data_IF_021610705226
#
_entry.id   IF_021610705226
#
_cell.length_a   1.000
_cell.length_b   1.000
_cell.length_c   1.000
_cell.angle_alpha   90.00
_cell.angle_beta   90.00
_cell.angle_gamma   90.00
#
_symmetry.space_group_name_H-M   'P 1'
#
loop_
_entity.id
_entity.type
_entity.pdbx_description
1 polymer ?
#
# COMPACT_ATOMS: atom_id res chain seq x y z
N UNK A 1 16.73 -6.23 52.28
CA UNK A 1 15.29 -5.59 51.15
C UNK A 1 15.60 -4.73 50.32
N UNK A 2 16.22 -4.96 49.25
CA UNK A 2 16.67 -3.72 48.74
C UNK A 2 16.96 -4.84 47.07
N UNK A 3 16.26 -5.60 46.41
CA UNK A 3 16.04 -6.03 45.39
C UNK A 3 14.88 -6.11 44.66
N UNK A 4 13.60 -5.45 45.07
CA UNK A 4 12.52 -5.65 44.51
C UNK A 4 11.91 -4.41 44.28
N UNK A 5 12.36 -3.57 43.90
CA UNK A 5 11.70 -2.18 43.26
C UNK A 5 11.99 -2.00 41.75
N UNK A 6 13.12 -2.37 41.26
CA UNK A 6 13.36 -2.30 39.87
C UNK A 6 13.04 -2.70 39.07
N UNK A 7 12.06 -4.27 38.92
CA UNK A 7 11.10 -4.60 38.05
C UNK A 7 10.29 -4.35 38.06
N UNK A 8 9.22 -3.63 38.82
CA UNK A 8 7.74 -3.17 38.77
C UNK A 8 7.79 -1.53 37.87
N UNK A 9 8.70 -0.84 38.05
CA UNK A 9 8.67 0.51 37.05
C UNK A 9 9.27 -0.02 35.79
N UNK A 10 9.55 -0.66 35.57
CA UNK A 10 10.13 -1.09 33.98
C UNK A 10 8.83 -1.63 33.52
N UNK A 11 7.86 -2.56 33.95
CA UNK A 11 6.36 -2.73 33.88
C UNK A 11 5.47 -1.61 33.19
N UNK A 12 5.52 -0.68 34.35
CA UNK A 12 4.48 0.55 34.37
C UNK A 12 5.07 1.02 33.61
N UNK A 13 5.94 1.51 33.11
CA UNK A 13 6.61 2.09 32.33
C UNK A 13 5.87 2.25 30.59
N UNK A 14 6.03 0.62 30.87
CA UNK A 14 5.39 0.08 29.68
C UNK A 14 4.13 0.09 28.80
N UNK A 15 3.43 0.37 29.92
CA UNK A 15 1.97 0.42 30.24
C UNK A 15 0.64 1.60 29.60
N UNK A 16 2.03 2.40 29.77
CA UNK A 16 1.50 3.96 29.37
C UNK A 16 2.56 4.70 28.01
N UNK A 17 2.83 3.93 27.38
CA UNK A 17 3.47 3.99 25.83
C UNK A 17 1.72 4.44 24.92
N UNK A 18 1.67 5.89 24.91
CA UNK A 18 0.69 6.31 24.24
C UNK A 18 0.33 6.04 22.76
N UNK A 19 -0.83 5.48 22.33
CA UNK A 19 -1.25 5.07 21.47
C UNK A 19 -0.21 4.78 20.07
N UNK A 20 0.27 4.14 19.60
CA UNK A 20 1.18 4.41 18.69
C UNK A 20 0.48 4.18 17.40
N UNK A 21 0.36 4.85 16.88
CA UNK A 21 -0.83 5.52 15.85
C UNK A 21 0.42 4.75 14.57
N UNK A 22 -0.13 3.75 13.53
CA UNK A 22 0.70 3.24 12.45
C UNK A 22 0.68 4.05 11.32
N UNK A 23 1.97 4.67 11.08
CA UNK A 23 2.08 6.18 10.51
C UNK A 23 2.67 5.13 8.76
N UNK A 24 1.69 4.25 8.35
CA UNK A 24 2.03 3.70 6.98
C UNK A 24 2.86 5.07 6.02
N UNK A 25 3.85 4.25 5.60
CA UNK A 25 4.40 5.47 4.74
C UNK A 25 3.99 5.00 3.06
N UNK A 26 2.90 6.11 2.73
CA UNK A 26 2.47 6.50 0.82
C UNK A 26 4.14 6.38 -0.02
N UNK A 27 3.16 5.79 -0.87
CA UNK A 27 4.07 6.41 -1.83
C UNK A 27 3.99 8.00 -2.41
N UNK A 28 5.33 8.42 -3.18
CA UNK A 28 5.45 9.62 -2.99
C UNK A 28 4.85 9.82 -4.45
N UNK A 29 4.09 11.17 -4.64
CA UNK A 29 3.25 11.21 -6.07
C UNK A 29 3.69 12.75 -6.82
N UNK A 30 3.79 12.64 -7.81
CA UNK A 30 4.21 13.51 -8.33
C UNK A 30 3.63 13.40 -10.08
N UNK A 31 3.00 14.70 -10.36
CA UNK A 31 1.71 15.49 -11.09
C UNK A 31 3.12 16.06 -11.80
N UNK A 32 3.15 15.78 -12.88
CA UNK A 32 3.54 16.44 -14.47
C UNK A 32 2.59 16.90 -15.35
N UNK A 33 2.31 18.85 -15.27
CA UNK A 33 2.07 18.96 -16.62
C UNK A 33 3.32 20.27 -17.63
N UNK A 34 3.02 19.40 -19.06
CA UNK A 34 4.39 20.00 -19.39
C UNK A 34 2.81 21.16 -20.74
N UNK A 35 3.18 22.69 -20.63
CA UNK A 35 2.70 23.49 -21.55
C UNK A 35 3.63 24.69 -22.63
N UNK A 36 3.67 24.25 -23.51
CA UNK A 36 4.63 25.23 -24.50
C UNK A 36 6.00 25.07 -23.69
N UNK A 37 6.53 23.97 -23.75
CA UNK A 37 7.86 23.36 -23.78
C UNK A 37 8.48 24.10 -22.18
N UNK A 38 7.45 24.06 -21.36
CA UNK A 38 7.75 23.93 -19.63
C UNK A 38 7.11 23.29 -19.18
N UNK A 39 7.97 22.80 -18.28
CA UNK A 39 7.59 21.37 -17.00
C UNK A 39 7.05 22.24 -16.31
N UNK A 40 5.81 21.46 -15.28
CA UNK A 40 5.77 22.07 -13.94
C UNK A 40 5.40 20.84 -13.29
N UNK A 41 5.96 20.38 -12.36
CA UNK A 41 5.49 19.43 -11.23
C UNK A 41 5.47 19.96 -10.00
N UNK A 42 4.45 19.18 -9.01
CA UNK A 42 4.09 18.72 -7.84
C UNK A 42 4.38 17.77 -7.47
N UNK A 43 5.10 17.94 -6.60
CA UNK A 43 5.72 16.33 -5.76
C UNK A 43 4.97 16.14 -4.71
N UNK A 44 4.62 15.88 -4.23
CA UNK A 44 3.64 15.54 -3.25
C UNK A 44 4.52 13.94 -2.37
N UNK A 45 5.20 14.77 -1.24
CA UNK A 45 5.55 13.18 -0.31
C UNK A 45 5.26 13.83 1.21
N UNK A 46 5.55 12.75 2.05
CA UNK A 46 6.22 13.04 3.55
C UNK A 46 7.04 13.37 3.93
N UNK A 47 7.10 15.00 3.92
CA UNK A 47 8.54 15.57 4.10
C UNK A 47 8.91 15.18 5.08
N UNK A 48 8.70 14.62 6.72
CA UNK A 48 9.17 14.64 7.80
C UNK A 48 9.69 13.04 8.05
N UNK A 49 9.43 12.00 6.84
CA UNK A 49 10.26 11.28 6.25
C UNK A 49 11.63 11.27 5.72
N UNK A 50 11.56 12.24 4.68
CA UNK A 50 12.74 12.53 4.40
C UNK A 50 13.53 13.82 5.55
N UNK A 51 12.97 14.52 6.12
CA UNK A 51 14.09 15.17 6.70
C UNK A 51 14.50 14.05 8.27
N UNK A 52 13.59 13.15 8.46
CA UNK A 52 13.97 12.10 9.54
C UNK A 52 15.17 11.37 8.69
N UNK A 53 15.40 10.92 8.18
CA UNK A 53 15.89 9.88 6.87
C UNK A 53 15.79 8.24 6.95
N UNK A 54 14.27 8.41 6.88
CA UNK A 54 13.99 7.30 7.03
C UNK A 54 13.84 6.54 5.58
N UNK A 55 14.34 5.39 5.22
CA UNK A 55 14.51 4.88 4.02
C UNK A 55 12.97 3.94 3.24
N UNK A 56 12.61 5.02 3.12
CA UNK A 56 11.06 4.21 2.62
C UNK A 56 10.87 2.78 1.74
N UNK A 57 12.50 2.38 1.42
CA UNK A 57 12.38 1.38 0.48
C UNK A 57 12.60 0.23 1.58
N UNK A 58 13.35 0.81 2.60
CA UNK A 58 12.89 -0.60 4.07
C UNK A 58 11.49 -0.73 4.68
N UNK A 59 11.38 0.11 5.43
CA UNK A 59 10.00 0.29 6.51
C UNK A 59 8.64 0.57 5.55
N UNK A 60 8.06 -0.11 5.58
CA UNK A 60 6.19 0.19 5.35
C UNK A 60 5.69 1.12 6.69
N UNK A 61 5.96 1.12 7.76
CA UNK A 61 5.90 1.81 9.12
C UNK A 61 7.22 2.27 9.03
N UNK A 62 6.78 4.10 9.63
CA UNK A 62 7.21 4.97 10.41
C UNK A 62 8.10 4.59 11.92
N UNK A 63 6.97 3.86 12.63
CA UNK A 63 7.08 2.99 13.42
C UNK A 63 8.28 1.80 13.68
N UNK A 64 8.68 1.34 13.09
CA UNK A 64 9.80 -0.17 12.51
C UNK A 64 10.89 0.67 12.13
N UNK A 65 11.44 1.94 11.67
CA UNK A 65 12.25 2.85 11.64
C UNK A 65 13.09 3.12 13.12
N UNK A 66 14.43 2.77 12.72
CA UNK A 66 15.70 3.20 14.09
C UNK A 66 15.22 5.02 14.21
N UNK A 67 14.65 5.78 13.24
CA UNK A 67 14.89 7.13 12.92
C UNK A 67 13.20 7.11 13.51
N UNK A 68 12.26 6.57 14.33
CA UNK A 68 11.02 6.89 14.16
C UNK A 68 10.54 8.27 15.42
N UNK A 69 11.48 8.24 16.48
CA UNK A 69 11.55 9.04 17.82
C UNK A 69 11.73 10.47 16.94
N UNK A 70 12.68 10.59 16.31
CA UNK A 70 13.08 11.98 14.98
C UNK A 70 11.83 12.42 13.91
N UNK A 71 11.40 11.71 13.40
CA UNK A 71 9.91 11.65 12.86
C UNK A 71 9.04 12.21 13.55
N UNK A 72 8.62 11.43 14.81
CA UNK A 72 7.63 12.03 15.85
C UNK A 72 7.98 12.91 16.21
N UNK A 73 9.28 14.08 16.81
CA UNK A 73 9.49 14.87 17.07
C UNK A 73 9.23 16.39 15.79
N UNK A 74 9.56 15.60 14.52
CA UNK A 74 8.88 16.81 13.13
C UNK A 74 7.29 16.53 13.08
N UNK A 75 6.89 15.43 13.19
CA UNK A 75 5.31 15.16 13.42
C UNK A 75 4.50 16.55 14.25
N UNK A 76 5.48 16.72 15.22
CA UNK A 76 4.95 17.74 16.61
C UNK A 76 5.17 18.98 15.97
N UNK A 77 5.96 19.13 15.02
CA UNK A 77 6.13 20.40 14.71
C UNK A 77 4.78 21.38 13.78
N UNK A 78 4.49 22.42 13.61
CA UNK A 78 3.61 23.32 12.72
C UNK A 78 3.90 23.00 11.46
N UNK A 79 2.80 23.01 10.08
CA UNK A 79 2.86 23.20 9.25
C UNK A 79 4.20 23.97 8.80
N UNK A 80 4.33 25.54 8.93
CA UNK A 80 4.55 26.13 8.79
C UNK A 80 6.25 26.25 9.25
N UNK A 81 6.03 25.74 10.41
CA UNK A 81 7.77 25.15 10.83
C UNK A 81 8.71 23.97 9.87
N UNK A 82 8.00 23.11 9.64
CA UNK A 82 7.84 22.35 8.33
C UNK A 82 8.00 22.66 7.10
N UNK A 83 7.16 23.36 6.66
CA UNK A 83 7.78 24.22 5.42
C UNK A 83 9.17 25.05 5.49
N UNK A 84 9.47 25.56 6.43
CA UNK A 84 10.76 26.26 6.76
C UNK A 84 11.92 25.71 6.57
N UNK A 85 11.72 24.24 7.60
CA UNK A 85 12.71 23.07 7.60
C UNK A 85 12.97 22.51 5.86
N UNK A 86 11.90 22.35 4.92
CA UNK A 86 11.89 21.65 4.02
C UNK A 86 13.09 22.80 2.84
N UNK A 87 12.72 24.04 2.90
CA UNK A 87 13.60 25.08 2.23
C UNK A 87 14.86 25.11 2.82
N UNK A 88 15.01 25.59 4.05
CA UNK A 88 16.22 25.27 4.33
C UNK A 88 17.09 24.33 4.30
N UNK A 89 16.87 23.27 3.82
CA UNK A 89 16.97 22.18 3.32
C UNK A 89 16.76 21.50 2.16
N UNK A 90 16.32 22.29 1.66
CA UNK A 90 16.10 21.71 -0.34
C UNK A 90 17.20 20.77 -0.69
N UNK A 91 18.50 20.88 -0.51
CA UNK A 91 19.31 19.65 -1.07
C UNK A 91 18.54 18.33 -0.26
N UNK A 92 18.54 18.06 0.18
CA UNK A 92 18.05 16.37 0.52
C UNK A 92 16.87 16.47 -0.18
N UNK A 93 16.12 17.21 -0.52
CA UNK A 93 14.28 16.94 -1.56
C UNK A 93 15.35 16.74 -3.03
N UNK A 94 16.00 18.07 -3.63
CA UNK A 94 16.15 18.25 -5.06
C UNK A 94 17.35 16.80 -5.45
N UNK A 95 18.17 16.55 -4.30
CA UNK A 95 19.65 15.59 -4.63
C UNK A 95 18.85 14.24 -5.30
N UNK A 96 17.54 13.70 -4.62
CA UNK A 96 16.84 12.29 -4.30
C UNK A 96 15.95 12.49 -5.62
N UNK A 97 16.00 13.99 -6.73
CA UNK A 97 15.10 13.58 -8.20
C UNK A 97 15.93 13.92 -8.76
N UNK A 98 16.30 12.96 -9.70
CA UNK A 98 17.29 13.15 -10.98
C UNK A 98 16.57 13.41 -12.29
N UNK A 99 16.28 14.55 -13.02
CA UNK A 99 15.62 14.64 -14.19
C UNK A 99 16.42 15.11 -15.03
N UNK A 100 16.74 13.93 -16.14
CA UNK A 100 17.30 13.94 -17.27
C UNK A 100 16.85 14.00 -18.90
N UNK A 101 17.60 15.26 -19.41
CA UNK A 101 17.47 15.70 -20.74
C UNK A 101 18.12 14.97 -21.61
N UNK A 102 17.71 13.93 -22.56
CA UNK A 102 19.18 13.27 -22.77
C UNK A 102 20.05 13.02 -21.86
N UNK A 103 21.24 13.17 -22.33
CA UNK A 103 22.34 12.64 -21.15
C UNK A 103 22.88 13.50 -20.63
N UNK A 104 22.05 15.27 -20.15
CA UNK A 104 22.38 16.17 -19.41
C UNK A 104 21.43 15.98 -18.08
N UNK A 105 22.00 16.24 -16.86
CA UNK A 105 21.04 15.98 -15.50
C UNK A 105 20.50 17.48 -15.06
N UNK A 106 19.13 17.97 -14.82
CA UNK A 106 19.07 19.62 -14.94
C UNK A 106 18.78 19.61 -13.48
N UNK A 107 19.49 20.71 -13.05
CA UNK A 107 19.47 20.67 -11.81
C UNK A 107 18.24 21.33 -11.14
N UNK A 108 17.66 21.41 -10.35
CA UNK A 108 16.15 21.70 -9.20
C UNK A 108 16.40 22.32 -8.74
N UNK A 109 15.30 23.50 -8.25
CA UNK A 109 15.03 24.14 -7.38
C UNK A 109 13.78 24.18 -7.25
N UNK A 110 13.56 24.36 -5.69
CA UNK A 110 11.77 24.56 -4.87
C UNK A 110 11.21 26.09 -5.41
N UNK A 111 9.99 26.31 -6.08
CA UNK A 111 9.55 27.77 -6.52
C UNK A 111 8.78 27.54 -5.13
N UNK A 112 8.32 26.49 -4.53
CA UNK A 112 6.93 26.83 -3.57
C UNK A 112 7.06 25.71 -2.67
N UNK A 113 6.65 25.35 -1.64
CA UNK A 113 6.83 24.63 -0.45
C UNK A 113 5.39 24.70 0.06
N UNK A 114 4.20 23.77 0.17
CA UNK A 114 2.79 23.85 0.65
C UNK A 114 2.68 23.04 1.33
N UNK A 115 2.04 22.93 2.82
CA UNK A 115 2.37 21.56 3.83
C UNK A 115 0.50 21.39 4.14
N UNK A 116 0.22 20.64 3.95
CA UNK A 116 -1.38 20.54 3.90
C UNK A 116 -1.07 18.83 5.57
N UNK A 117 -2.39 19.51 6.69
CA UNK A 117 -2.55 18.55 7.16
C UNK A 117 -3.86 18.24 7.29
N UNK A 118 -4.26 16.95 7.44
CA UNK A 118 -5.86 17.11 7.18
C UNK A 118 -5.96 16.88 8.82
N UNK A 119 -7.67 17.22 9.08
CA UNK A 119 -7.91 17.27 10.38
C UNK A 119 -7.94 16.68 11.35
N UNK A 120 -7.56 15.09 10.79
CA UNK A 120 -6.96 14.08 11.73
C UNK A 120 -5.32 13.76 11.92
N UNK A 121 -4.90 13.86 12.81
CA UNK A 121 -3.44 13.75 13.43
C UNK A 121 -3.37 12.34 13.10
N UNK A 122 -3.78 11.66 12.88
CA UNK A 122 -3.59 10.35 12.68
C UNK A 122 -2.74 9.64 11.44
N UNK A 123 -3.41 10.37 10.53
CA UNK A 123 -2.42 10.59 8.80
C UNK A 123 -1.27 11.37 8.63
N UNK A 124 -0.33 10.92 7.85
CA UNK A 124 1.42 11.95 7.79
C UNK A 124 0.29 13.14 7.05
N UNK A 125 1.15 13.80 7.57
CA UNK A 125 0.91 15.33 6.46
C UNK A 125 1.34 15.15 5.15
N UNK A 126 0.74 15.61 3.81
CA UNK A 126 1.37 15.92 2.61
C UNK A 126 1.95 17.14 2.49
N UNK A 127 3.39 16.81 2.43
CA UNK A 127 4.12 18.00 1.44
C UNK A 127 4.39 18.25 0.20
N UNK A 128 3.88 19.18 -0.38
CA UNK A 128 3.84 19.42 -2.17
C UNK A 128 5.02 20.23 -2.13
N UNK A 129 5.85 19.95 -3.27
CA UNK A 129 7.09 20.62 -3.60
C UNK A 129 6.80 21.51 -5.00
N UNK A 130 6.94 22.24 -5.32
CA UNK A 130 6.35 22.86 -6.87
C UNK A 130 8.12 23.31 -7.09
N UNK A 131 8.54 22.19 -8.49
CA UNK A 131 9.42 22.34 -9.07
C UNK A 131 9.41 22.72 -10.85
N UNK A 132 9.93 23.60 -11.41
CA UNK A 132 9.69 24.06 -12.60
C UNK A 132 10.94 24.38 -13.52
N UNK A 133 10.54 23.65 -14.15
CA UNK A 133 11.76 23.76 -15.66
C UNK A 133 11.35 23.63 -17.13
N UNK A 134 12.72 24.23 -18.24
CA UNK A 134 11.99 24.44 -19.87
C UNK A 134 12.33 23.09 -20.09
N UNK A 135 12.17 21.98 -21.12
CA UNK A 135 12.37 20.98 -21.96
C UNK A 135 12.23 21.18 -23.66
N UNK A 136 12.19 22.52 -23.65
CA UNK A 136 12.34 22.96 -24.95
C UNK A 136 11.99 21.74 -26.42
N UNK A 137 10.39 21.64 -26.16
CA UNK A 137 9.92 20.18 -27.07
C UNK A 137 10.72 18.50 -26.61
N UNK A 138 11.58 18.71 -25.78
CA UNK A 138 12.29 17.47 -25.99
C UNK A 138 11.63 16.38 -24.82
N UNK A 139 11.97 15.13 -24.62
CA UNK A 139 11.82 14.23 -23.88
C UNK A 139 12.97 13.87 -22.56
N UNK A 140 12.22 13.80 -21.36
CA UNK A 140 13.00 13.68 -20.10
C UNK A 140 12.62 11.90 -19.46
N UNK A 141 13.58 11.60 -19.18
CA UNK A 141 13.61 10.73 -17.77
C UNK A 141 13.83 11.11 -16.63
N UNK A 142 13.10 10.65 -15.58
CA UNK A 142 13.06 11.05 -13.86
C UNK A 142 13.38 9.71 -13.24
N UNK A 143 14.07 9.49 -12.68
CA UNK A 143 14.59 8.75 -11.57
C UNK A 143 14.65 9.05 -10.08
N UNK A 144 14.28 8.16 -8.91
CA UNK A 144 14.50 8.87 -7.69
C UNK A 144 15.39 7.97 -6.87
N UNK A 145 15.65 8.98 -5.84
CA UNK A 145 17.17 7.67 -5.07
C UNK A 145 15.64 6.99 -4.08
N UNK A 146 16.62 5.63 -3.52
CA UNK A 146 15.70 4.26 -2.89
C UNK A 146 14.85 5.00 -1.71
N UNK A 147 15.74 5.58 -1.05
CA UNK A 147 14.88 6.15 -0.21
C UNK A 147 13.78 7.09 0.34
N UNK A 148 13.71 7.78 -1.36
CA UNK A 148 11.68 7.97 -0.71
C UNK A 148 11.34 6.89 -1.16
N UNK A 149 10.92 5.76 -1.29
CA UNK A 149 10.25 4.60 -1.44
C UNK A 149 9.61 4.24 -3.04
N UNK A 150 8.58 3.86 -3.24
CA UNK A 150 7.90 4.05 -4.64
C UNK A 150 7.42 5.16 -4.91
N UNK A 151 6.79 5.55 -6.00
CA UNK A 151 6.83 7.08 -6.70
C UNK A 151 5.81 6.66 -8.01
N UNK A 152 4.71 7.76 -7.61
CA UNK A 152 3.53 7.63 -8.56
C UNK A 152 3.97 9.03 -9.23
N UNK A 153 3.69 8.67 -10.88
CA UNK A 153 4.53 9.70 -11.98
C UNK A 153 2.83 9.75 -12.55
N UNK A 154 2.04 11.07 -12.68
CA UNK A 154 0.95 11.46 -13.06
C UNK A 154 1.51 12.48 -14.39
N UNK A 155 1.46 12.08 -15.57
CA UNK A 155 0.82 13.49 -16.44
C UNK A 155 -0.33 14.09 -16.93
N UNK A 156 -0.60 15.48 -16.60
CA UNK A 156 -1.30 15.67 -17.26
C UNK A 156 -1.85 16.58 -17.99
N UNK A 157 -2.97 16.66 -18.79
CA UNK A 157 -2.98 17.38 -20.00
C UNK A 157 -3.00 19.10 -19.78
N UNK A 158 -3.35 19.86 -18.50
CA UNK A 158 -3.67 21.27 -18.42
C UNK A 158 -3.38 20.99 -16.89
N UNK A 159 -3.07 22.51 -16.68
CA UNK A 159 -3.21 22.81 -14.97
C UNK A 159 -4.27 22.39 -14.17
N UNK A 160 -5.64 21.97 -14.87
CA UNK A 160 -6.73 21.73 -14.33
C UNK A 160 -6.85 20.31 -13.49
N UNK A 161 -5.94 19.82 -14.01
CA UNK A 161 -5.73 18.59 -13.85
C UNK A 161 -7.11 17.29 -13.82
N UNK A 162 -8.02 17.67 -14.75
CA UNK A 162 -8.92 16.67 -15.25
C UNK A 162 -8.86 15.96 -15.60
N UNK A 163 -7.62 15.60 -16.61
CA UNK A 163 -7.62 14.59 -17.85
C UNK A 163 -5.76 14.10 -17.64
N UNK A 164 -6.01 12.95 -17.14
CA UNK A 164 -4.89 12.20 -16.83
C UNK A 164 -4.21 11.85 -18.32
N UNK A 165 -3.11 12.05 -18.77
CA UNK A 165 -2.50 11.28 -19.77
C UNK A 165 -1.60 10.40 -19.91
N UNK A 166 -0.69 9.87 -18.78
CA UNK A 166 -0.34 9.09 -18.17
C UNK A 166 0.03 8.71 -16.57
N UNK A 167 0.16 7.82 -16.65
CA UNK A 167 1.04 7.84 -15.08
C UNK A 167 1.81 6.49 -15.08
N UNK A 168 2.38 5.82 -14.06
CA UNK A 168 3.20 4.80 -13.87
C UNK A 168 3.61 4.57 -12.48
N UNK A 169 3.85 3.74 -12.17
CA UNK A 169 4.39 3.65 -10.65
C UNK A 169 5.51 2.92 -10.87
N UNK A 170 6.90 3.56 -10.27
CA UNK A 170 7.96 3.33 -10.26
C UNK A 170 8.74 2.91 -8.69
N UNK A 171 9.55 1.67 -9.42
CA UNK A 171 10.09 1.26 -7.68
C UNK A 171 11.05 1.88 -7.06
N UNK A 172 11.52 1.43 -6.07
CA UNK A 172 12.82 2.14 -5.80
C UNK A 172 13.66 2.54 -6.61
N UNK A 173 14.53 3.31 -6.93
CA UNK A 173 15.64 3.79 -7.97
C UNK A 173 15.02 3.74 -9.25
N UNK A 174 13.90 2.72 -10.20
CA UNK A 174 13.86 2.70 -11.04
C UNK A 174 13.72 3.93 -12.05
N UNK A 175 14.05 3.92 -12.89
CA UNK A 175 14.07 5.00 -14.18
C UNK A 175 12.70 5.32 -14.68
N UNK A 176 11.57 5.98 -14.68
CA UNK A 176 10.83 6.54 -16.10
C UNK A 176 10.68 6.08 -17.01
N UNK A 177 10.06 5.79 -17.97
CA UNK A 177 10.06 5.71 -19.75
C UNK A 177 10.41 7.39 -19.96
N UNK A 178 10.70 7.79 -21.13
CA UNK A 178 10.73 8.87 -21.46
C UNK A 178 9.44 9.78 -21.43
N UNK A 179 9.38 10.50 -20.83
CA UNK A 179 8.24 11.81 -20.85
C UNK A 179 8.13 13.09 -21.78
N UNK A 180 7.15 13.13 -22.38
CA UNK A 180 7.42 14.12 -23.43
C UNK A 180 5.30 15.21 -23.32
N UNK A 181 5.50 15.96 -23.74
CA UNK A 181 4.25 16.63 -24.03
C UNK A 181 3.26 15.55 -24.79
N UNK A 182 3.80 14.70 -25.49
CA UNK A 182 2.96 13.82 -26.67
C UNK A 182 2.67 12.50 -25.51
N UNK A 183 3.40 12.32 -24.63
CA UNK A 183 3.34 10.98 -23.69
C UNK A 183 1.96 10.73 -23.45
N UNK A 184 1.03 9.42 -23.66
CA UNK A 184 -0.07 8.56 -23.47
C UNK A 184 0.12 7.27 -23.19
N UNK A 185 -0.71 6.92 -22.14
CA UNK A 185 -0.53 6.06 -21.67
C UNK A 185 -1.20 4.70 -23.22
N UNK A 186 -0.62 3.81 -22.95
CA UNK A 186 -1.11 2.67 -24.16
C UNK A 186 -2.21 1.75 -23.49
N UNK A 187 -3.42 1.25 -24.27
CA UNK A 187 -4.63 0.33 -23.65
C UNK A 187 -3.46 -1.12 -22.90
N UNK A 188 -2.60 -0.97 -23.96
CA UNK A 188 -1.41 -2.19 -23.27
C UNK A 188 -0.91 -2.23 -22.42
N UNK A 189 -0.50 -1.26 -22.04
CA UNK A 189 0.92 -0.85 -21.41
C UNK A 189 -0.11 -0.70 -19.73
N UNK A 190 -0.85 0.31 -19.59
CA UNK A 190 -1.83 0.16 -18.43
C UNK A 190 -2.56 -1.38 -18.31
N UNK A 191 -3.07 -1.76 -19.19
CA UNK A 191 -3.12 -3.40 -18.78
C UNK A 191 -2.18 -4.15 -17.91
N UNK A 192 -1.00 -4.45 -18.77
CA UNK A 192 0.36 -5.28 -17.86
C UNK A 192 0.59 -4.31 -16.99
N UNK A 193 0.77 -3.06 -16.64
CA UNK A 193 1.09 -2.57 -15.40
C UNK A 193 0.43 -2.92 -14.16
N UNK A 194 -1.17 -2.53 -14.61
CA UNK A 194 -1.99 -2.84 -13.36
C UNK A 194 -2.44 -3.99 -12.89
N UNK A 195 -2.13 -4.81 -14.03
CA UNK A 195 -2.27 -6.79 -13.92
C UNK A 195 -0.94 -7.39 -12.69
N UNK A 196 0.74 -6.49 -13.22
CA UNK A 196 1.42 -7.35 -12.10
C UNK A 196 1.46 -5.96 -10.72
N UNK A 197 0.89 -4.76 -10.51
CA UNK A 197 0.18 -4.66 -9.16
C UNK A 197 -0.51 -5.12 -8.87
N UNK A 198 -1.67 -5.61 -9.62
CA UNK A 198 -2.64 -6.90 -8.89
C UNK A 198 -1.50 -7.83 -8.23
N UNK A 199 -0.77 -8.22 -8.96
CA UNK A 199 0.10 -9.75 -8.14
C UNK A 199 1.13 -9.15 -7.02
N UNK A 200 1.50 -7.95 -7.10
CA UNK A 200 2.00 -8.01 -6.11
C UNK A 200 1.38 -6.97 -4.84
N UNK A 201 0.35 -6.56 -4.93
CA UNK A 201 -0.50 -6.46 -4.11
C UNK A 201 -0.95 -7.83 -3.44
N UNK A 202 -0.88 -9.11 -3.49
CA UNK A 202 -0.92 -10.34 -3.07
C UNK A 202 0.38 -10.89 -2.69
N UNK A 203 1.37 -10.90 -3.90
CA UNK A 203 2.54 -11.81 -3.42
C UNK A 203 3.50 -10.26 -3.95
N UNK A 204 4.41 -9.68 -3.10
CA UNK A 204 4.39 -10.59 -1.81
C UNK A 204 4.12 -9.43 -0.62
N UNK A 205 3.56 -8.47 -1.33
CA UNK A 205 3.45 -7.13 -0.14
C UNK A 205 1.79 -7.82 0.45
N UNK A 206 1.07 -8.28 0.06
CA UNK A 206 -0.28 -8.86 0.97
C UNK A 206 -0.56 -10.13 1.68
N UNK A 207 0.58 -9.80 2.72
CA UNK A 207 0.46 -10.71 4.05
C UNK A 207 -0.84 -11.54 4.65
N UNK A 208 -1.79 -10.54 4.80
CA UNK A 208 -3.46 -10.79 5.17
C UNK A 208 -4.09 -11.66 4.15
N UNK A 209 -3.69 -11.32 3.10
CA UNK A 209 -4.50 -12.36 1.60
C UNK A 209 -3.68 -13.33 1.64
N UNK A 210 -2.67 -13.34 1.85
CA UNK A 210 -1.53 -14.60 1.67
C UNK A 210 -2.25 -15.86 2.73
N UNK A 211 -2.23 -15.02 4.40
CA UNK A 211 -2.67 -15.85 5.21
C UNK A 211 -4.37 -16.25 5.08
N UNK A 212 -4.68 -15.61 4.60
CA UNK A 212 -6.55 -15.57 4.76
C UNK A 212 -6.67 -16.66 3.16
N UNK A 213 -5.77 -16.59 1.88
CA UNK A 213 -6.16 -17.71 0.77
C UNK A 213 -5.58 -19.29 1.95
N UNK A 214 -4.70 -19.54 2.37
CA UNK A 214 -4.38 -20.39 3.11
C UNK A 214 -5.21 -20.94 4.34
N UNK A 215 -5.56 -19.95 4.97
CA UNK A 215 -6.67 -20.13 5.78
C UNK A 215 -7.99 -20.70 5.38
N UNK A 216 -8.20 -20.37 3.63
CA UNK A 216 -9.91 -20.62 3.11
C UNK A 216 -8.66 -22.43 2.55
N UNK A 217 -8.13 -22.33 2.19
CA UNK A 217 -7.06 -23.78 1.97
C UNK A 217 -7.08 -24.96 2.61
N UNK A 218 -7.09 -25.05 4.01
CA UNK A 218 -7.20 -25.93 4.68
C UNK A 218 -8.83 -25.88 4.91
N UNK A 219 -9.40 -25.21 5.04
CA UNK A 219 -10.84 -25.55 4.98
C UNK A 219 -11.47 -27.17 3.86
N UNK A 220 -10.91 -26.72 3.00
CA UNK A 220 -11.01 -28.07 2.26
C UNK A 220 -10.01 -27.81 0.60
N UNK A 221 -9.26 -28.99 0.66
CA UNK A 221 -8.41 -29.10 -0.34
C UNK A 221 -9.02 -30.07 -1.25
N UNK A 222 -10.26 -29.53 -2.01
CA UNK A 222 -10.62 -29.43 -3.30
C UNK A 222 -10.76 -28.66 -4.15
N UNK A 223 -10.30 -28.69 -5.16
CA UNK A 223 -9.79 -27.18 -6.35
C UNK A 223 -10.70 -26.48 -6.38
N UNK A 224 -12.02 -27.27 -6.87
CA UNK A 224 -13.17 -26.20 -7.35
C UNK A 224 -13.58 -25.57 -6.61
N UNK A 225 -13.83 -26.42 -5.18
CA UNK A 225 -14.80 -25.59 -4.00
C UNK A 225 -13.25 -23.89 -4.11
N UNK A 226 -12.33 -24.45 -3.87
CA UNK A 226 -11.43 -23.28 -3.54
C UNK A 226 -11.51 -21.98 -4.55
N UNK A 227 -11.63 -22.83 -5.43
CA UNK A 227 -11.41 -21.84 -7.02
C UNK A 227 -12.83 -20.56 -6.64
N UNK A 228 -14.00 -21.57 -6.35
CA UNK A 228 -14.94 -20.57 -6.59
C UNK A 228 -14.95 -19.49 -5.48
N UNK A 229 -14.30 -20.13 -4.26
CA UNK A 229 -14.46 -19.02 -2.95
C UNK A 229 -13.23 -17.99 -3.33
N UNK A 230 -11.96 -18.26 -4.12
CA UNK A 230 -11.44 -17.11 -4.00
C UNK A 230 -11.76 -16.07 -5.44
N UNK A 231 -12.89 -16.62 -6.70
CA UNK A 231 -13.29 -15.52 -7.48
C UNK A 231 -13.85 -14.87 -6.42
N UNK A 232 -15.40 -15.95 -5.55
CA UNK A 232 -16.03 -14.95 -4.67
C UNK A 232 -15.70 -13.41 -4.00
N UNK A 233 -14.55 -14.31 -3.58
CA UNK A 233 -13.67 -12.85 -2.67
C UNK A 233 -13.23 -12.03 -3.72
N UNK A 234 -12.50 -12.15 -4.66
CA UNK A 234 -12.30 -11.23 -5.85
C UNK A 234 -12.88 -10.26 -6.11
N UNK A 235 -14.60 -11.12 -6.66
CA UNK A 235 -15.55 -10.36 -7.13
C UNK A 235 -16.03 -9.25 -6.18
N UNK A 236 -16.07 -9.90 -4.90
CA UNK A 236 -16.52 -9.24 -3.93
C UNK A 236 -15.63 -7.38 -3.62
N UNK A 237 -14.32 -8.04 -3.29
CA UNK A 237 -13.26 -6.80 -3.05
C UNK A 237 -12.95 -5.95 -4.48
N UNK A 238 -13.38 -6.42 -5.83
CA UNK A 238 -13.47 -5.62 -7.10
C UNK A 238 -14.60 -4.62 -6.87
N UNK A 239 -15.88 -5.09 -6.15
CA UNK A 239 -17.04 -4.22 -5.99
C UNK A 239 -16.70 -3.27 -5.00
N UNK A 240 -16.09 -3.72 -3.97
CA UNK A 240 -15.69 -2.05 -2.96
C UNK A 240 -14.81 -1.63 -3.34
N UNK A 241 -13.52 -2.50 -3.94
CA UNK A 241 -12.74 -1.06 -4.52
C UNK A 241 -13.24 -0.46 -5.88
N UNK A 242 -13.89 -0.48 -6.46
CA UNK A 242 -14.65 0.09 -7.38
C UNK A 242 -15.28 1.34 -6.78
N UNK A 243 -16.14 1.48 -6.28
CA UNK A 243 -17.17 2.05 -5.27
C UNK A 243 -16.23 2.77 -4.52
N UNK A 244 -15.19 2.55 -3.82
CA UNK A 244 -14.28 3.52 -3.18
C UNK A 244 -13.56 4.59 -4.05
N UNK A 245 -12.88 3.53 -5.41
CA UNK A 245 -12.14 4.61 -6.48
C UNK A 245 -12.73 5.53 -6.85
N UNK A 246 -14.25 5.80 -7.12
CA UNK A 246 -15.41 6.67 -7.67
C UNK A 246 -15.92 7.37 -6.39
N UNK A 247 -15.18 7.02 -5.42
CA UNK A 247 -15.43 8.37 -3.58
C UNK A 247 -16.87 7.92 -3.35
N UNK A 248 -17.56 6.52 -3.89
CA UNK A 248 -18.77 6.25 -3.56
C UNK A 248 -18.83 5.46 -2.11
N UNK A 249 -17.69 5.47 -1.80
CA UNK A 249 -18.04 4.25 -0.50
C UNK A 249 -16.52 5.04 0.20
N UNK A 250 -16.60 5.20 1.61
CA UNK A 250 -15.47 5.92 2.07
C UNK A 250 -15.39 5.14 3.65
N UNK A 251 -14.94 4.15 4.17
CA UNK A 251 -14.89 3.88 5.49
C UNK A 251 -13.26 3.69 6.23
N UNK A 252 -13.00 4.68 7.15
CA UNK A 252 -11.62 4.74 7.67
C UNK A 252 -11.07 3.41 7.59
N UNK A 253 -9.32 3.45 7.43
CA UNK A 253 -8.64 2.72 7.72
C UNK A 253 -8.67 2.02 9.39
N UNK A 254 -8.50 2.60 10.26
CA UNK A 254 -8.55 2.09 11.17
C UNK A 254 -9.85 1.46 11.72
N UNK A 255 -10.89 1.28 10.96
CA UNK A 255 -11.86 0.47 10.93
C UNK A 255 -11.58 -0.83 10.10
N UNK A 256 -11.74 -0.37 8.76
CA UNK A 256 -11.15 -2.01 7.82
C UNK A 256 -10.21 -2.66 8.13
N UNK A 257 -8.81 -2.32 8.60
CA UNK A 257 -8.08 -3.04 8.88
C UNK A 257 -8.12 -4.00 10.12
N UNK A 258 -8.64 -3.39 11.14
CA UNK A 258 -9.05 -4.90 12.45
C UNK A 258 -10.30 -5.79 11.92
N UNK A 259 -10.80 -5.36 10.88
CA UNK A 259 -12.01 -5.95 10.06
C UNK A 259 -11.18 -7.32 8.86
N UNK A 260 -10.05 -6.79 8.49
CA UNK A 260 -9.79 -7.44 7.60
C UNK A 260 -8.75 -8.63 8.83
N UNK A 261 -7.61 -8.15 9.77
CA UNK A 261 -7.01 -9.00 10.58
C UNK A 261 -8.01 -10.26 11.59
N UNK A 262 -9.63 -9.71 12.24
CA UNK A 262 -10.48 -10.34 12.07
C UNK A 262 -11.12 -11.87 11.39
N UNK A 263 -10.75 -11.06 9.71
CA UNK A 263 -11.39 -12.26 9.06
C UNK A 263 -10.82 -13.15 9.08
N UNK A 264 -9.30 -13.11 8.57
CA UNK A 264 -8.28 -14.08 9.06
C UNK A 264 -8.24 -14.82 9.97
N UNK A 265 -8.62 -14.58 11.34
CA UNK A 265 -8.67 -15.23 12.63
C UNK A 265 -9.98 -16.15 12.43
N UNK A 266 -10.68 -15.58 11.90
CA UNK A 266 -12.23 -16.67 11.41
C UNK A 266 -12.22 -17.63 10.89
N UNK A 267 -11.76 -17.26 9.89
CA UNK A 267 -11.45 -18.26 8.81
C UNK A 267 -10.23 -19.58 9.10
N UNK A 268 -9.71 -19.02 9.74
CA UNK A 268 -8.54 -20.00 10.27
C UNK A 268 -9.20 -20.43 11.80
N UNK A 269 -9.96 -20.26 12.48
CA UNK A 269 -10.49 -20.73 13.73
C UNK A 269 -11.82 -21.89 12.92
N UNK A 270 -12.28 -21.25 12.47
CA UNK A 270 -13.27 -22.24 11.28
C UNK A 270 -12.47 -23.97 11.20
N UNK A 271 -11.57 -23.52 10.61
CA UNK A 271 -10.98 -25.23 10.67
C UNK A 271 -10.89 -25.46 11.12
N UNK A 272 -10.35 -25.10 12.44
CA UNK A 272 -10.55 -25.82 13.85
C UNK A 272 -11.50 -27.07 13.94
N UNK A 273 -12.88 -25.78 14.29
CA UNK A 273 -14.38 -26.57 14.46
C UNK A 273 -14.89 -27.50 13.18
N UNK A 274 -14.21 -27.21 12.18
CA UNK A 274 -15.35 -27.93 11.28
C UNK A 274 -16.73 -27.60 10.93
N UNK A 275 -17.33 -26.43 10.74
CA UNK A 275 -18.55 -26.13 10.77
C UNK A 275 -18.73 -26.51 9.37
N UNK A 276 -19.68 -27.18 9.26
CA UNK A 276 -20.04 -27.59 7.68
C UNK A 276 -21.36 -26.80 7.21
N UNK A 277 -21.79 -25.83 7.33
CA UNK A 277 -22.66 -25.13 6.61
C UNK A 277 -21.83 -24.47 5.66
N UNK A 278 -21.98 -25.13 3.82
CA UNK A 278 -21.31 -24.54 2.66
C UNK A 278 -21.94 -23.26 2.28
N UNK A 279 -23.16 -22.57 2.56
CA UNK A 279 -23.71 -21.77 1.99
C UNK A 279 -23.02 -20.25 3.17
N UNK A 280 -23.42 -20.87 3.65
CA UNK A 280 -23.09 -19.67 5.10
C UNK A 280 -21.21 -19.31 4.90
N UNK A 281 -20.67 -19.99 4.62
CA UNK A 281 -19.29 -20.10 4.23
C UNK A 281 -19.16 -19.29 3.21
N UNK A 282 -19.34 -19.43 1.93
CA UNK A 282 -19.81 -18.60 0.68
C UNK A 282 -20.00 -17.09 0.57
N UNK A 283 -21.28 -17.06 1.86
CA UNK A 283 -21.53 -15.55 2.01
C UNK A 283 -20.35 -14.78 3.16
N UNK A 284 -19.31 -15.44 3.96
CA UNK A 284 -18.92 -15.39 4.77
C UNK A 284 -17.66 -14.43 3.78
N UNK A 285 -17.00 -15.29 2.88
CA UNK A 285 -16.24 -15.09 2.18
C UNK A 285 -16.34 -13.71 1.19
N UNK A 286 -17.54 -14.22 0.88
CA UNK A 286 -17.72 -12.67 0.19
C UNK A 286 -17.81 -11.31 0.72
N UNK A 287 -18.78 -11.56 2.20
CA UNK A 287 -18.59 -10.32 3.23
C UNK A 287 -17.35 -9.78 3.50
N UNK A 288 -15.95 -10.95 3.65
CA UNK A 288 -14.68 -10.51 4.12
C UNK A 288 -14.04 -9.84 2.67
N UNK A 289 -14.37 -10.46 1.43
CA UNK A 289 -14.21 -9.66 -0.11
C UNK A 289 -14.36 -8.38 0.09
N UNK A 290 -15.19 -7.85 0.58
CA UNK A 290 -16.06 -6.51 0.30
C UNK A 290 -14.72 -5.32 1.61
N UNK A 291 -14.89 -6.15 2.75
CA UNK A 291 -13.99 -5.95 3.36
C UNK A 291 -12.21 -5.38 2.77
N UNK A 292 -12.10 -6.49 2.81
CA UNK A 292 -10.83 -6.48 2.40
C UNK A 292 -10.91 -5.14 0.92
N UNK A 293 -11.50 -5.43 -0.18
CA UNK A 293 -11.34 -4.58 -1.29
C UNK A 293 -11.30 -2.91 -0.95
N UNK A 294 -12.34 -2.39 0.42
CA UNK A 294 -11.88 -1.14 0.89
C UNK A 294 -10.53 -0.59 1.10
N UNK A 295 -9.55 -1.81 2.02
CA UNK A 295 -8.40 -1.35 2.65
C UNK A 295 -7.29 -0.94 1.82
N UNK A 296 -7.77 -1.61 0.44
CA UNK A 296 -6.68 -0.90 -0.56
C UNK A 296 -7.13 0.29 -1.41
N UNK A 297 -8.22 0.55 -1.34
CA UNK A 297 -8.96 1.75 -2.18
C UNK A 297 -8.56 3.30 -1.52
N UNK A 298 -7.59 3.34 -0.36
CA UNK A 298 -7.14 4.10 -0.15
C UNK A 298 -5.11 4.20 -0.84
N UNK A 299 -5.01 3.47 -1.34
CA UNK A 299 -3.80 3.50 -1.50
C UNK A 299 -3.97 3.71 -3.21
N UNK A 300 -4.98 3.02 -3.67
CA UNK A 300 -5.25 3.61 -5.44
C UNK A 300 -5.97 4.89 -5.64
N UNK A 301 -6.42 5.46 -4.56
CA UNK A 301 -6.94 7.04 -4.49
C UNK A 301 -5.78 8.07 -4.60
N UNK A 302 -4.90 7.39 -3.85
CA UNK A 302 -3.31 8.46 -3.89
C UNK A 302 -2.84 8.24 -4.72
N UNK A 303 -2.64 7.15 -5.54
CA UNK A 303 -1.95 6.50 -6.95
C UNK A 303 -2.29 7.39 -8.11
N UNK A 304 -3.99 7.96 -8.03
CA UNK A 304 -4.39 8.85 -9.07
C UNK A 304 -5.05 7.68 -10.04
N UNK A 305 -6.04 7.20 -10.62
CA UNK A 305 -6.02 6.76 -11.75
C UNK A 305 -6.42 7.47 -12.75
N UNK A 306 -5.69 7.41 -13.88
CA UNK A 306 -6.23 7.26 -15.01
C UNK A 306 -7.79 7.42 -15.36
N UNK A 307 -7.99 8.37 -15.30
CA UNK A 307 -9.65 8.74 -15.19
C UNK A 307 -10.48 7.94 -16.74
N UNK A 308 -9.68 8.25 -17.99
CA UNK A 308 -9.85 7.57 -18.92
C UNK A 308 -9.99 6.48 -19.51
N UNK A 309 -8.79 5.80 -18.79
CA UNK A 309 -8.47 4.14 -18.23
C UNK A 309 -9.30 3.34 -17.53
N UNK A 310 -9.55 4.40 -15.88
CA UNK A 310 -10.13 3.81 -14.99
C UNK A 310 -10.80 2.28 -14.74
N UNK A 311 -11.21 2.25 -15.53
CA UNK A 311 -12.50 0.24 -15.73
C UNK A 311 -11.38 -0.34 -16.06
N UNK A 312 -10.46 0.11 -17.08
CA UNK A 312 -9.50 -1.08 -17.27
C UNK A 312 -8.36 -1.53 -16.26
N UNK A 313 -8.01 0.02 -15.87
CA UNK A 313 -6.96 -0.52 -15.09
C UNK A 313 -7.23 -1.48 -13.62
N UNK A 314 -8.86 -0.96 -13.43
CA UNK A 314 -9.71 -1.68 -11.93
C UNK A 314 -9.47 -3.25 -12.34
N UNK A 315 -9.96 -3.06 -13.86
CA UNK A 315 -10.38 -4.99 -14.07
C UNK A 315 -8.95 -5.53 -14.40
N UNK A 316 -8.01 -4.74 -15.23
CA UNK A 316 -6.46 -5.83 -15.27
C UNK A 316 -5.45 -6.17 -14.00
N UNK A 317 -5.86 -4.81 -12.43
CA UNK A 317 -5.38 -5.33 -11.44
C UNK A 317 -6.06 -6.45 -10.81
N UNK A 318 -7.58 -6.41 -10.79
CA UNK A 318 -8.31 -8.06 -9.73
C UNK A 318 -8.07 -8.83 -10.74
N UNK A 319 -7.18 -9.06 -12.07
CA UNK A 319 -6.99 -10.50 -12.61
C UNK A 319 -5.59 -10.61 -12.00
N UNK A 320 -4.84 -9.34 -11.99
CA UNK A 320 -3.83 -10.02 -11.64
C UNK A 320 -3.98 -10.40 -10.18
N UNK A 321 -4.12 -10.15 -9.08
CA UNK A 321 -5.18 -10.49 -7.76
C UNK A 321 -5.31 -12.13 -7.74
N UNK A 322 -6.70 -12.19 -8.91
CA UNK A 322 -7.20 -13.73 -9.01
C UNK A 322 -5.45 -14.56 -9.61
N UNK A 323 -5.05 -14.07 -10.33
CA UNK A 323 -3.33 -14.68 -10.76
C UNK A 323 -2.88 -14.92 -9.40
N UNK A 324 -2.59 -14.33 -8.88
CA UNK A 324 -1.60 -14.40 -7.67
C UNK A 324 -2.38 -15.34 -6.57
N UNK A 325 -3.56 -15.16 -6.43
CA UNK A 325 -4.12 -16.06 -5.73
C UNK A 325 -4.58 -17.43 -5.90
N UNK A 326 -4.77 -17.89 -7.28
CA UNK A 326 -4.88 -19.48 -8.09
C UNK A 326 -3.33 -20.02 -7.86
N UNK A 327 -2.03 -19.09 -8.10
CA UNK A 327 -0.76 -19.85 -7.81
C UNK A 327 -0.93 -19.85 -6.62
N UNK A 328 -0.99 -19.02 -5.23
CA UNK A 328 -0.72 -19.47 -4.18
C UNK A 328 -1.78 -20.83 -3.60
N UNK A 329 -2.74 -20.86 -4.49
CA UNK A 329 -3.50 -22.27 -3.96
C UNK A 329 -3.04 -23.23 -5.12
N UNK A 330 -2.19 -23.33 -6.05
CA UNK A 330 -1.82 -24.10 -6.36
C UNK A 330 -0.36 -24.68 -5.84
N UNK A 331 0.52 -23.33 -5.48
CA UNK A 331 1.64 -23.79 -4.42
C UNK A 331 1.12 -24.59 -3.22
N UNK A 332 0.07 -24.14 -2.71
CA UNK A 332 -0.33 -25.03 -1.25
C UNK A 332 -1.15 -26.37 -1.48
N UNK A 333 -1.63 -26.79 -3.19
CA UNK A 333 -2.01 -27.79 -3.22
C UNK A 333 -1.03 -28.86 -3.50
N UNK A 334 0.08 -28.39 -4.37
CA UNK A 334 1.47 -29.69 -4.61
C UNK A 334 2.30 -29.95 -2.89
N UNK A 335 1.97 -28.82 -2.05
CA UNK A 335 2.93 -29.00 -0.86
C UNK A 335 2.09 -29.87 -0.02
N UNK A 336 0.44 -29.67 0.26
CA UNK A 336 -0.48 -30.32 0.93
C UNK A 336 -1.00 -31.66 0.51
N UNK A 337 -0.99 -31.85 -0.82
CA UNK A 337 -1.80 -32.88 -1.73
C UNK A 337 -1.68 -34.46 -1.22
N UNK A 338 -0.80 -34.69 -0.74
CA UNK A 338 0.23 -35.83 -0.14
C UNK A 338 -0.12 -36.00 1.07
N UNK A 339 0.16 -35.22 1.68
CA UNK A 339 -0.17 -35.21 3.32
C UNK A 339 -1.60 -34.81 3.32
N UNK A 340 -2.08 -34.33 2.75
CA UNK A 340 -3.44 -34.67 3.33
C UNK A 340 -4.58 -35.84 2.97
N UNK A 341 -3.74 -36.63 2.70
CA UNK A 341 -4.58 -38.32 2.35
C UNK A 341 -4.39 -39.34 3.27
N UNK A 342 -3.29 -38.45 4.90
CA UNK A 342 -2.99 -39.65 5.61
C UNK A 342 -4.05 -38.96 7.23
N UNK A 343 -4.05 -39.62 7.73
CA UNK A 343 -4.85 -39.57 9.19
C UNK A 343 -4.60 -38.88 9.62
N UNK A 344 -3.18 -38.72 10.01
CA UNK A 344 -2.00 -37.10 10.87
C UNK A 344 -2.28 -36.09 10.34
N UNK A 345 -2.71 -35.50 8.97
CA UNK A 345 -2.81 -34.19 8.64
C UNK A 345 -3.36 -33.62 9.33
N UNK A 346 -5.03 -33.85 9.40
CA UNK A 346 -5.55 -32.63 10.49
C UNK A 346 -4.80 -32.65 11.88
N UNK A 347 -3.88 -33.62 12.48
CA UNK A 347 -3.61 -33.14 14.36
C UNK A 347 -2.22 -32.72 14.36
N UNK A 348 -1.48 -32.63 12.75
CA UNK A 348 -0.16 -32.24 13.06
C UNK A 348 0.37 -31.11 11.65
N UNK A 349 -0.76 -30.87 11.07
CA UNK A 349 -0.17 -29.56 9.92
C UNK A 349 -2.02 -28.79 9.89
N UNK A 350 -3.09 -29.71 9.87
CA UNK A 350 -4.41 -28.54 9.64
C UNK A 350 -4.27 -27.88 10.89
N UNK A 351 -4.77 -28.53 11.34
CA UNK A 351 -4.97 -27.86 13.09
C UNK A 351 -3.61 -27.23 13.81
N UNK A 352 -2.26 -27.18 13.86
CA UNK A 352 -1.64 -26.47 13.97
C UNK A 352 -1.25 -25.19 13.07
N UNK A 353 -1.38 -25.26 11.94
CA UNK A 353 -1.09 -24.16 11.07
C UNK A 353 -2.50 -23.47 11.30
N UNK A 354 -3.60 -23.86 11.08
CA UNK A 354 -5.01 -22.95 11.69
C UNK A 354 -4.79 -22.13 12.62
N UNK A 355 -4.00 -22.17 14.22
CA UNK A 355 -4.06 -22.24 15.35
C UNK A 355 -2.59 -20.99 14.96
N UNK A 356 -1.75 -21.02 14.05
CA UNK A 356 -0.83 -19.89 14.12
C UNK A 356 -1.45 -19.36 13.36
N UNK A 357 -2.19 -19.48 11.98
CA UNK A 357 -2.56 -18.38 11.25
C UNK A 357 -3.53 -17.46 12.18
N UNK A 358 -4.74 -18.03 12.80
CA UNK A 358 -5.54 -17.47 13.86
C UNK A 358 -4.68 -16.42 14.99
N UNK A 359 -3.80 -17.09 15.79
CA UNK A 359 -2.99 -16.09 16.33
C UNK A 359 -2.06 -14.73 15.60
N UNK A 360 -1.80 -15.22 14.24
CA UNK A 360 -1.31 -14.06 13.82
C UNK A 360 -2.58 -12.80 13.30
N UNK A 361 -3.40 -13.40 12.94
CA UNK A 361 -4.68 -12.38 12.57
C UNK A 361 -5.25 -11.93 14.12
N UNK A 362 -5.25 -12.76 15.22
CA UNK A 362 -5.59 -11.55 16.60
C UNK A 362 -4.72 -11.05 16.96
N UNK A 363 -3.64 -11.33 17.09
CA UNK A 363 -2.27 -10.72 17.15
C UNK A 363 -2.14 -8.98 16.06
N UNK A 364 -2.32 -8.82 15.08
CA UNK A 364 -2.59 -8.26 14.29
C UNK A 364 -4.10 -6.98 14.69
N UNK A 365 -5.42 -7.66 14.97
CA UNK A 365 -6.64 -7.26 15.26
C UNK A 365 -6.49 -6.15 16.87
N UNK A 366 -5.43 -6.82 17.23
CA UNK A 366 -5.21 -6.49 18.98
C UNK A 366 -4.55 -5.34 18.48
N UNK A 367 -3.14 -5.08 17.77
CA UNK A 367 -2.59 -4.30 17.45
C UNK A 367 -3.06 -3.02 16.71
N UNK A 368 -3.99 -3.50 15.80
CA UNK A 368 -4.32 -2.20 14.74
C UNK A 368 -5.95 -1.66 15.59
N UNK A 369 -6.26 -2.12 16.54
CA UNK A 369 -7.44 -1.65 17.45
C UNK A 369 -6.97 -0.85 18.48
N UNK A 370 -5.62 -1.12 19.28
CA UNK A 370 -5.17 -0.63 20.63
C UNK A 370 -4.12 -0.39 20.27
N UNK A 371 -3.36 0.04 19.40
CA UNK A 371 -1.96 0.75 18.97
C UNK A 371 -1.55 1.28 17.83
#
# INVERSE_FOLDING_TARGET
VVLSRGLGDVYKRQIFSSPLHSHEIKPAVMDITIIEGNASIEFKLNAETVLSEIDASLYQDTNDSPQSQKYDALRALSTEEVEKMVIENENKFTDKIKINIGDETIPLSLRNVDTFQEINDEFPRDTTLNIGFEIKDESFTIQFEKELGPVVIRHFEDLSKESVLFTTYLQPAERSSLISQQTRSSALSTTIEYLVLGIEHIVPKGLDHILFIIGIFFYAIKFKPLLLQVTMFTVAHSITLILASFNLIFIPATIVEPLIALSISYVAIENIFQRRSTLLRYLIIFIFGLIHGLGFAFVLGDIGLNTSQLVLSLISFNIGVEIAQIAIIILASIIFIIPSRQSWYRAFLQIPISIIISMIGLYWFIERVFF
#
